data_IF_717679963181
#
_entry.id   IF_717679963181
#
_cell.length_a   1.000
_cell.length_b   1.000
_cell.length_c   1.000
_cell.angle_alpha   90.00
_cell.angle_beta   90.00
_cell.angle_gamma   90.00
#
_symmetry.space_group_name_H-M   'P 1'
#
loop_
_entity.id
_entity.type
_entity.pdbx_description
1 polymer ?
#
# COMPACT_ATOMS: atom_id res chain seq x y z
N UNK A 1 8.77 -30.06 5.99
CA UNK A 1 8.29 -31.00 4.32
C UNK A 1 9.88 -30.86 3.94
N UNK A 2 10.46 -31.75 4.05
CA UNK A 2 11.97 -32.12 3.30
C UNK A 2 11.81 -32.52 2.15
N UNK A 3 10.74 -33.45 1.30
CA UNK A 3 10.60 -34.27 0.53
C UNK A 3 9.66 -33.12 -0.81
N UNK A 4 9.38 -31.36 -0.82
CA UNK A 4 8.73 -30.76 -1.47
C UNK A 4 9.90 -29.52 -1.75
N UNK A 5 9.82 -29.09 -2.75
CA UNK A 5 10.47 -27.78 -2.88
C UNK A 5 9.03 -26.58 -3.94
N UNK A 6 9.23 -25.60 -3.44
CA UNK A 6 8.70 -24.14 -3.92
C UNK A 6 8.37 -24.51 -5.44
N UNK A 7 7.44 -23.86 -6.11
CA UNK A 7 7.84 -24.06 -7.78
C UNK A 7 7.14 -22.43 -8.12
N UNK A 8 6.15 -22.86 -7.41
CA UNK A 8 5.36 -21.17 -8.02
C UNK A 8 4.78 -20.84 -6.62
N UNK A 9 4.86 -19.38 -6.56
CA UNK A 9 3.81 -18.47 -5.79
C UNK A 9 2.77 -17.66 -6.37
N UNK A 10 1.94 -17.30 -6.39
CA UNK A 10 0.75 -16.50 -6.88
C UNK A 10 -0.43 -15.74 -5.59
N UNK A 11 -0.35 -14.42 -6.12
CA UNK A 11 -1.52 -13.97 -5.13
C UNK A 11 -2.94 -14.33 -5.94
N UNK A 12 -3.87 -14.47 -5.00
CA UNK A 12 -5.25 -14.59 -5.74
C UNK A 12 -5.77 -12.59 -5.86
N UNK A 13 -6.56 -12.66 -6.53
CA UNK A 13 -7.29 -11.36 -6.88
C UNK A 13 -8.13 -10.74 -6.37
N UNK A 14 -8.11 -9.72 -6.04
CA UNK A 14 -9.06 -9.40 -5.19
C UNK A 14 -8.99 -7.93 -5.20
N UNK A 15 -10.33 -6.89 -5.24
CA UNK A 15 -10.61 -5.57 -5.59
C UNK A 15 -9.95 -4.74 -4.54
N UNK A 16 -9.68 -3.76 -5.07
CA UNK A 16 -9.64 -2.67 -4.17
C UNK A 16 -10.72 -2.28 -2.80
N UNK A 17 -10.27 -2.06 -1.87
CA UNK A 17 -10.51 -1.67 -0.76
C UNK A 17 -11.50 -0.51 -0.31
N UNK A 18 -11.26 0.47 -1.30
CA UNK A 18 -11.73 1.39 -2.04
C UNK A 18 -12.67 2.22 -3.05
N UNK A 19 -13.85 2.22 -1.37
CA UNK A 19 -15.66 3.16 -2.59
C UNK A 19 -15.16 4.03 -3.18
N UNK A 20 -15.75 4.19 -4.47
CA UNK A 20 -15.90 5.43 -5.16
C UNK A 20 -14.88 6.08 -5.71
N UNK A 21 -13.67 5.19 -6.35
CA UNK A 21 -12.37 5.28 -7.47
C UNK A 21 -12.91 5.79 -8.83
N UNK A 22 -12.26 6.25 -9.29
CA UNK A 22 -12.14 7.06 -10.71
C UNK A 22 -12.36 5.73 -11.30
N UNK A 23 -12.95 5.69 -12.80
CA UNK A 23 -12.89 4.34 -13.42
C UNK A 23 -11.79 4.37 -14.12
N UNK A 24 -10.77 4.82 -13.94
CA UNK A 24 -9.64 4.80 -14.80
C UNK A 24 -8.76 5.05 -13.88
N UNK A 25 -8.43 5.18 -12.27
CA UNK A 25 -7.59 4.51 -11.19
C UNK A 25 -6.69 4.07 -11.78
N UNK A 26 -5.48 4.62 -11.25
CA UNK A 26 -4.30 3.06 -11.74
C UNK A 26 -4.11 2.68 -10.41
N UNK A 27 -3.90 1.05 -10.59
CA UNK A 27 -3.25 0.33 -9.42
C UNK A 27 -1.18 0.23 -9.52
N UNK A 28 -0.79 0.67 -8.76
CA UNK A 28 0.38 0.61 -8.88
C UNK A 28 0.91 -1.15 -7.40
N UNK A 29 1.02 -2.12 -8.17
CA UNK A 29 0.86 -3.23 -7.75
C UNK A 29 2.55 -3.69 -7.27
N UNK A 30 3.22 -3.33 -6.01
CA UNK A 30 4.47 -3.38 -5.37
C UNK A 30 4.80 -4.93 -5.08
N UNK A 31 5.49 -5.43 -5.48
CA UNK A 31 6.19 -6.81 -5.67
C UNK A 31 7.74 -6.54 -5.19
N UNK A 32 8.29 -7.44 -4.52
CA UNK A 32 9.63 -8.48 -4.08
C UNK A 32 10.64 -7.26 -4.81
N UNK A 33 10.29 -7.90 -6.31
CA UNK A 33 10.80 -7.79 -7.39
C UNK A 33 11.27 -6.25 -8.26
N UNK A 34 9.81 -5.99 -7.28
CA UNK A 34 9.96 -4.17 -8.04
C UNK A 34 11.50 -3.14 -8.05
N UNK A 35 11.46 -2.27 -8.78
CA UNK A 35 12.73 -1.32 -8.56
C UNK A 35 11.50 0.10 -8.58
N UNK A 36 12.20 0.67 -7.43
CA UNK A 36 11.75 1.48 -6.89
C UNK A 36 11.83 2.87 -8.03
N UNK A 37 12.60 2.62 -8.90
CA UNK A 37 12.82 3.90 -9.72
C UNK A 37 11.89 3.80 -10.54
N UNK A 38 11.62 2.75 -11.20
CA UNK A 38 10.61 2.25 -12.50
C UNK A 38 9.06 2.34 -12.02
N UNK A 39 8.64 2.04 -10.93
CA UNK A 39 7.50 2.30 -10.10
C UNK A 39 7.25 4.32 -10.27
N UNK A 40 8.22 4.77 -9.66
CA UNK A 40 8.54 6.15 -9.41
C UNK A 40 8.11 7.09 -10.58
N UNK A 41 9.07 6.81 -11.58
CA UNK A 41 9.01 7.36 -13.14
C UNK A 41 7.22 7.34 -13.75
N UNK A 42 6.92 5.79 -13.33
CA UNK A 42 5.61 5.65 -14.07
C UNK A 42 4.52 6.51 -13.15
N UNK A 43 4.65 6.01 -12.07
CA UNK A 43 3.68 7.08 -11.07
C UNK A 43 3.41 8.54 -11.22
N UNK A 44 4.66 8.98 -10.88
CA UNK A 44 5.03 10.96 -11.04
C UNK A 44 4.19 10.69 -12.32
N UNK A 45 4.68 10.73 -13.73
CA UNK A 45 4.64 10.79 -15.03
C UNK A 45 3.00 10.59 -15.09
N UNK A 46 2.23 9.53 -14.09
CA UNK A 46 0.59 9.35 -14.37
C UNK A 46 0.27 10.28 -13.31
N UNK A 47 0.65 10.76 -12.01
CA UNK A 47 -0.24 11.65 -11.44
C UNK A 47 0.21 13.11 -11.65
N UNK A 48 1.10 13.61 -12.76
CA UNK A 48 1.39 14.92 -13.34
C UNK A 48 0.17 15.21 -14.66
N UNK A 49 -0.23 14.18 -15.33
CA UNK A 49 -1.35 14.92 -15.47
C UNK A 49 -2.41 15.23 -15.50
N UNK A 50 -2.89 16.09 -15.87
CA UNK A 50 -4.72 17.10 -15.30
C UNK A 50 -5.54 16.12 -14.77
N UNK A 51 -5.73 15.06 -15.84
CA UNK A 51 -6.68 13.85 -15.56
C UNK A 51 -6.65 12.96 -14.56
N UNK A 52 -5.57 12.95 -13.86
CA UNK A 52 -5.22 11.59 -13.18
C UNK A 52 -5.39 12.62 -11.81
N UNK A 53 -6.13 12.16 -10.94
CA UNK A 53 -6.58 12.72 -9.82
C UNK A 53 -6.02 11.76 -8.83
N UNK A 54 -6.38 10.44 -8.82
CA UNK A 54 -6.18 9.38 -7.84
C UNK A 54 -5.26 8.70 -8.56
N UNK A 55 -4.40 7.87 -7.44
CA UNK A 55 -3.62 6.34 -7.74
C UNK A 55 -3.32 5.80 -6.50
N UNK A 56 -3.69 4.50 -6.78
CA UNK A 56 -3.70 3.24 -5.81
C UNK A 56 -1.99 2.44 -5.43
N UNK A 57 -1.45 2.47 -4.64
CA UNK A 57 -0.67 1.71 -4.48
C UNK A 57 -1.01 0.30 -3.88
N UNK A 58 -0.41 -0.48 -3.98
CA UNK A 58 -0.52 -1.82 -3.49
C UNK A 58 0.57 -3.37 -3.08
N UNK A 59 0.68 -3.74 -2.01
CA UNK A 59 1.54 -4.98 -1.63
C UNK A 59 1.19 -5.33 -0.61
N UNK A 60 2.00 -6.58 -0.50
CA UNK A 60 1.80 -7.85 0.49
C UNK A 60 3.31 -8.61 1.16
N UNK A 61 2.86 -9.28 2.16
CA UNK A 61 4.13 -9.97 2.55
C UNK A 61 5.38 -9.27 2.59
N UNK A 62 6.40 -9.79 1.97
CA UNK A 62 7.60 -9.14 2.20
C UNK A 62 7.94 -7.31 0.85
N UNK A 63 6.91 -6.95 0.61
CA UNK A 63 6.97 -5.70 -0.36
C UNK A 63 6.04 -4.55 0.43
N UNK A 64 5.54 -4.97 1.20
CA UNK A 64 4.71 -3.80 2.09
C UNK A 64 5.58 -2.89 2.30
N UNK A 65 6.89 -2.77 3.12
CA UNK A 65 7.57 -1.54 3.26
C UNK A 65 7.91 -0.88 2.22
N UNK A 66 8.24 -1.50 1.42
CA UNK A 66 8.35 -1.04 0.04
C UNK A 66 7.25 -0.01 -0.39
N UNK A 67 6.15 -1.08 -0.88
CA UNK A 67 4.99 0.25 -0.77
C UNK A 67 5.26 1.22 0.47
N UNK A 68 4.44 1.25 0.82
CA UNK A 68 5.36 2.82 2.37
C UNK A 68 6.14 3.61 1.47
N UNK A 69 7.42 3.28 1.22
CA UNK A 69 8.37 3.83 0.53
C UNK A 69 7.94 4.57 -0.84
N UNK A 70 7.17 3.85 -1.35
CA UNK A 70 6.95 4.45 -2.84
C UNK A 70 6.11 5.25 -2.42
N UNK A 71 5.08 5.69 -1.76
CA UNK A 71 4.05 6.46 -1.28
C UNK A 71 4.57 7.41 -0.62
N UNK A 72 5.81 7.55 0.39
CA UNK A 72 6.64 8.57 1.15
C UNK A 72 7.47 8.97 0.30
N UNK A 73 7.62 8.68 -1.15
CA UNK A 73 8.44 9.20 -2.30
C UNK A 73 7.21 10.31 -2.66
N UNK A 74 5.80 9.65 -3.54
CA UNK A 74 5.21 10.54 -3.76
C UNK A 74 4.79 11.44 -3.11
N UNK A 75 4.93 11.04 -2.09
CA UNK A 75 3.60 12.53 -0.99
C UNK A 75 5.50 13.43 -0.94
N UNK A 76 6.62 13.31 -0.70
CA UNK A 76 7.73 14.58 -0.93
C UNK A 76 7.65 15.31 -2.09
N UNK A 77 7.66 14.20 -3.14
CA UNK A 77 7.49 14.56 -4.54
C UNK A 77 6.68 15.62 -5.31
N UNK A 78 5.37 15.29 -4.88
CA UNK A 78 4.25 16.22 -5.20
C UNK A 78 3.69 17.30 -4.36
N UNK A 79 3.28 16.78 -2.82
CA UNK A 79 3.02 17.84 -1.71
C UNK A 79 1.20 17.71 -1.76
N UNK A 80 0.69 17.86 -1.00
CA UNK A 80 -0.52 18.85 -1.12
C UNK A 80 -1.77 16.92 -1.33
N UNK A 81 -0.82 15.57 -1.28
CA UNK A 81 -1.99 14.90 -1.35
C UNK A 81 -2.69 14.29 -0.11
N UNK A 82 -3.78 14.05 -0.29
CA UNK A 82 -4.73 13.33 0.78
C UNK A 82 -4.25 11.77 0.76
N UNK A 83 -4.69 10.80 1.86
CA UNK A 83 -4.10 9.63 1.66
C UNK A 83 -5.19 8.97 2.33
N UNK A 84 -5.18 8.21 1.92
CA UNK A 84 -6.46 6.83 2.87
C UNK A 84 -5.60 5.29 3.02
N UNK A 85 -4.91 4.89 3.75
CA UNK A 85 -4.30 3.33 4.06
C UNK A 85 -5.17 2.46 4.84
N UNK A 86 -5.39 1.30 3.73
CA UNK A 86 -5.99 -0.01 4.36
C UNK A 86 -5.27 -1.17 4.45
N UNK A 87 -5.24 -2.25 5.18
CA UNK A 87 -4.37 -3.10 5.89
C UNK A 87 -5.62 -4.22 5.89
N UNK A 88 -5.06 -5.36 5.30
CA UNK A 88 -5.82 -6.41 5.10
C UNK A 88 -5.03 -7.99 4.78
N UNK A 89 -5.57 -9.22 5.31
CA UNK A 89 -5.11 -9.91 4.78
C UNK A 89 -5.38 -10.63 2.98
N UNK A 90 -4.12 -11.04 2.19
CA UNK A 90 -4.19 -11.69 1.37
C UNK A 90 -3.92 -12.88 0.67
N UNK A 91 -4.67 -14.20 0.22
CA UNK A 91 -3.94 -15.68 0.15
C UNK A 91 -2.69 -15.53 -0.93
N UNK A 92 -1.71 -15.99 -0.40
CA UNK A 92 -0.90 -16.18 -1.23
C UNK A 92 -1.16 -18.23 -1.75
N UNK A 93 -1.20 -18.45 -2.71
CA UNK A 93 -1.22 -19.36 -3.37
C UNK A 93 0.21 -20.05 -3.55
N UNK A 94 0.54 -21.16 -3.12
CA UNK A 94 1.96 -21.56 -3.21
C UNK A 94 1.90 -23.13 -3.88
N UNK A 95 2.56 -23.50 -4.97
CA UNK A 95 2.18 -24.52 -5.65
C UNK A 95 3.95 -25.36 -5.12
N UNK A 96 3.76 -26.47 -4.80
CA UNK A 96 4.93 -27.19 -4.22
C UNK A 96 5.13 -28.13 -4.75
N UNK A 97 6.20 -28.76 -5.71
CA UNK A 97 6.50 -29.98 -6.20
C UNK A 97 6.89 -30.58 -5.24
N UNK A 98 7.10 -32.20 -5.36
CA UNK A 98 7.60 -33.27 -4.85
C UNK A 98 8.85 -33.38 -5.91
N UNK A 99 10.40 -33.53 -5.11
CA UNK A 99 11.47 -33.40 -5.45
C UNK A 99 11.92 -35.01 -6.12
N UNK A 100 11.32 -35.94 -5.55
CA UNK A 100 11.73 -37.37 -6.12
C UNK A 100 10.19 -38.02 -6.83
N UNK A 101 10.31 -38.37 -8.59
CA UNK A 101 9.24 -38.31 -9.20
C UNK A 101 8.53 -39.93 -8.73
N UNK A 102 7.13 -39.82 -8.54
CA UNK A 102 6.82 -41.46 -8.08
C UNK A 102 7.10 -42.15 -9.56
N UNK A 103 7.22 -43.66 -8.93
CA UNK A 103 7.54 -44.70 -9.95
C UNK A 103 7.18 -44.62 -11.23
N UNK A 104 5.81 -44.33 -11.47
CA UNK A 104 5.81 -43.98 -12.99
C UNK A 104 6.05 -42.55 -13.32
N UNK A 105 6.91 -42.01 -13.22
CA UNK A 105 7.07 -41.12 -13.31
C UNK A 105 6.49 -39.31 -13.33
N UNK A 106 5.47 -39.59 -12.58
CA UNK A 106 4.36 -38.57 -12.49
C UNK A 106 4.77 -37.86 -11.18
N UNK A 107 4.82 -36.11 -11.29
CA UNK A 107 5.09 -35.48 -9.74
C UNK A 107 3.86 -35.04 -9.09
N UNK A 108 3.90 -35.12 -8.19
CA UNK A 108 3.12 -34.81 -7.05
C UNK A 108 3.26 -33.52 -6.87
N UNK A 109 2.01 -32.89 -6.46
CA UNK A 109 1.94 -31.57 -6.36
C UNK A 109 0.35 -31.22 -5.32
N UNK A 110 1.31 -29.94 -4.53
CA UNK A 110 0.80 -29.90 -3.02
C UNK A 110 0.33 -28.11 -3.57
N UNK A 111 -0.80 -27.72 -3.40
CA UNK A 111 -0.94 -26.17 -3.02
C UNK A 111 -1.21 -26.01 -1.65
N UNK A 112 -0.91 -24.99 -1.35
CA UNK A 112 -0.76 -23.82 0.17
C UNK A 112 -1.72 -22.86 0.28
N UNK A 113 -2.52 -22.49 0.65
CA UNK A 113 -2.78 -21.17 0.92
C UNK A 113 -2.04 -20.39 2.14
N UNK A 114 -1.78 -19.44 2.11
CA UNK A 114 -1.12 -18.61 3.23
C UNK A 114 -1.84 -17.29 2.93
N UNK A 115 -1.74 -17.36 4.19
CA UNK A 115 -2.64 -15.29 4.54
C UNK A 115 -1.54 -15.00 4.88
N UNK A 116 -1.18 -13.55 4.42
CA UNK A 116 -0.19 -12.80 4.37
C UNK A 116 -0.79 -11.30 4.44
N UNK A 117 0.28 -10.20 5.10
CA UNK A 117 -0.45 -9.15 5.59
C UNK A 117 -0.33 -8.20 4.02
N UNK A 118 -1.25 -7.47 3.95
CA UNK A 118 -1.49 -6.57 2.91
C UNK A 118 -1.81 -5.40 2.92
N UNK A 119 -0.90 -4.61 2.18
CA UNK A 119 -1.39 -2.79 2.65
C UNK A 119 -1.80 -2.22 1.19
N UNK A 120 -2.91 -1.35 1.41
CA UNK A 120 -3.47 -0.73 0.09
C UNK A 120 -3.38 0.72 0.51
N UNK A 121 -3.24 1.75 -0.17
CA UNK A 121 -2.83 2.83 -0.07
C UNK A 121 -3.32 3.68 -0.97
N UNK A 122 -4.43 4.60 -1.24
CA UNK A 122 -4.91 5.70 -2.34
C UNK A 122 -4.33 6.59 -1.92
N UNK A 123 -4.18 7.59 -3.14
CA UNK A 123 -3.19 8.75 -3.20
C UNK A 123 -4.26 9.68 -3.44
N UNK A 124 -4.54 10.78 -3.52
CA UNK A 124 -5.70 11.28 -4.15
C UNK A 124 -5.01 13.23 -4.06
N UNK A 125 -5.12 13.44 -5.24
CA UNK A 125 -5.37 15.20 -5.32
C UNK A 125 -6.38 15.67 -4.42
N UNK A 126 -7.49 15.12 -4.43
CA UNK A 126 -8.95 15.86 -4.37
C UNK A 126 -9.41 15.50 -2.80
N UNK A 127 -10.05 16.59 -1.84
CA UNK A 127 -9.93 15.75 -0.75
C UNK A 127 -10.89 14.66 -0.54
N UNK A 128 -10.48 14.01 0.82
CA UNK A 128 -11.07 12.39 0.80
C UNK A 128 -11.90 12.64 2.37
N UNK A 129 -12.57 12.08 2.75
CA UNK A 129 -13.65 12.00 4.01
C UNK A 129 -12.41 11.83 4.94
N UNK A 130 -12.70 12.94 5.57
CA UNK A 130 -11.68 12.94 6.96
C UNK A 130 -11.90 12.06 8.01
N UNK A 131 -13.41 11.79 7.71
CA UNK A 131 -13.65 10.35 9.35
C UNK A 131 -13.68 9.13 8.62
N UNK A 132 -12.76 9.23 7.22
CA UNK A 132 -12.42 7.49 6.69
C UNK A 132 -11.49 7.06 7.94
N UNK A 133 -11.78 5.74 8.23
CA UNK A 133 -10.50 4.96 9.35
C UNK A 133 -9.36 4.85 8.14
N UNK A 134 -8.00 4.92 8.27
CA UNK A 134 -6.67 5.47 7.78
C UNK A 134 -6.48 6.80 7.00
N UNK A 135 -7.45 7.42 7.08
CA UNK A 135 -7.07 9.09 6.83
C UNK A 135 -6.05 9.52 7.07
N UNK A 136 -5.08 9.96 6.13
CA UNK A 136 -3.97 10.88 7.13
C UNK A 136 -4.28 12.34 5.98
N UNK A 137 -4.13 13.82 6.08
CA UNK A 137 -4.36 15.08 5.51
C UNK A 137 -3.00 15.11 4.55
N UNK A 138 -2.92 16.07 3.74
CA UNK A 138 -1.68 16.38 3.26
C UNK A 138 -0.77 16.67 3.78
N UNK A 139 0.57 16.98 3.62
CA UNK A 139 1.40 17.52 4.13
C UNK A 139 1.93 18.15 3.71
N UNK A 140 2.20 19.73 4.92
CA UNK A 140 2.91 20.54 3.88
C UNK A 140 4.11 20.65 3.82
N UNK A 141 4.24 21.75 2.31
CA UNK A 141 4.99 21.68 1.53
C UNK A 141 6.52 22.67 2.44
N UNK A 142 7.77 21.84 2.26
CA UNK A 142 8.86 22.31 2.84
C UNK A 142 9.08 23.18 2.24
N UNK A 143 9.69 24.26 2.68
CA UNK A 143 9.14 25.90 2.20
C UNK A 143 7.72 26.94 2.51
N UNK A 144 6.93 26.29 2.67
CA UNK A 144 5.71 27.17 3.62
C UNK A 144 5.99 27.99 4.44
N UNK A 145 7.24 28.82 4.79
CA UNK A 145 7.09 29.29 6.16
C UNK A 145 5.57 30.27 6.52
N UNK A 146 4.51 29.27 6.32
CA UNK A 146 3.10 30.14 6.68
C UNK A 146 2.73 29.79 8.31
N UNK A 147 3.23 30.65 9.04
CA UNK A 147 1.84 30.57 10.56
C UNK A 147 0.49 29.61 10.38
N UNK A 148 1.03 28.87 10.98
CA UNK A 148 -0.33 27.78 11.30
C UNK A 148 -1.19 28.67 12.23
N UNK A 149 -2.14 29.10 11.75
CA UNK A 149 -3.29 29.77 12.82
C UNK A 149 -3.26 28.89 13.95
N UNK A 150 -2.78 28.96 14.90
CA UNK A 150 -3.09 28.54 16.30
C UNK A 150 -4.69 29.00 16.62
N UNK A 151 -5.35 27.92 16.71
CA UNK A 151 -6.99 28.46 17.60
C UNK A 151 -6.19 28.99 18.87
N UNK A 152 -7.21 30.48 18.58
CA UNK A 152 -7.07 31.05 19.91
C UNK A 152 -8.01 29.83 21.32
N UNK A 153 -7.78 29.27 21.54
CA UNK A 153 -8.16 28.54 23.08
C UNK A 153 -7.91 29.23 23.97
N UNK A 154 -8.72 30.53 24.22
CA UNK A 154 -8.51 30.88 25.72
C UNK A 154 -8.92 29.79 26.76
N UNK A 155 -8.60 29.70 27.64
CA UNK A 155 -8.79 29.19 29.05
C UNK A 155 -8.23 28.20 29.74
N UNK A 156 -7.53 27.67 30.47
CA UNK A 156 -6.64 27.00 31.53
C UNK A 156 -7.70 26.26 32.49
N UNK A 157 -6.64 24.95 31.99
CA UNK A 157 -7.12 23.40 32.95
C UNK A 157 -5.63 22.30 32.46
N UNK A 158 -4.85 22.73 33.49
CA UNK A 158 -3.77 21.50 33.73
C UNK A 158 -4.56 20.04 33.41
N UNK A 159 -4.12 19.28 33.13
CA UNK A 159 -4.22 17.75 33.07
C UNK A 159 -3.28 17.00 32.72
N UNK A 160 -2.04 16.38 33.19
CA UNK A 160 -1.28 15.80 32.29
C UNK A 160 -2.24 14.16 32.43
N UNK A 161 -1.92 13.74 31.12
CA UNK A 161 -2.98 12.72 30.50
C UNK A 161 -1.29 11.96 29.92
N UNK A 162 -0.84 10.88 30.90
CA UNK A 162 0.38 10.46 30.40
C UNK A 162 -0.05 8.38 29.51
N UNK A 163 0.40 8.86 28.26
CA UNK A 163 0.15 7.78 27.24
C UNK A 163 1.02 6.52 27.78
N UNK A 164 0.39 5.47 28.55
CA UNK A 164 0.94 3.98 29.61
C UNK A 164 0.45 3.57 28.09
N UNK A 165 1.60 2.57 27.07
CA UNK A 165 1.73 1.72 26.31
C UNK A 165 0.53 1.19 25.14
#
# INVERSE_FOLDING_TARGET
MENFRKVKTSEEDSPLPFTGLAPDVVEMKVKEGSKIRNLMGFAMSRMELKGTRQIVFSGCGRAVTKTITCVEIMKRKLGGLHQVTKVRYKTLVEVWENKDPLPDGQVETLTVHKNVPSICILLSKDPLDPSEMGYQPPEPREGDNGKVPVPSSGGRGQGRVEWLC
#
